data_IF_204204483467
#
_entry.id   IF_204204483467
#
_cell.length_a   1.000
_cell.length_b   1.000
_cell.length_c   1.000
_cell.angle_alpha   90.00
_cell.angle_beta   90.00
_cell.angle_gamma   90.00
#
_symmetry.space_group_name_H-M   'P 1'
#
loop_
_entity.id
_entity.type
_entity.pdbx_description
1 polymer ?
#
# COMPACT_ATOMS: atom_id res chain seq x y z
N UNK A 1 17.13 -25.92 -7.49
CA UNK A 1 16.46 -26.06 -6.27
C UNK A 1 17.30 -26.84 -5.63
N UNK A 2 17.61 -27.93 -6.00
CA UNK A 2 18.67 -28.81 -4.87
C UNK A 2 20.36 -28.50 -4.58
N UNK A 3 20.68 -27.47 -5.13
CA UNK A 3 22.07 -27.24 -4.66
C UNK A 3 21.44 -26.01 -3.64
N UNK A 4 20.51 -25.23 -3.87
CA UNK A 4 20.28 -24.06 -2.85
C UNK A 4 19.62 -24.56 -1.79
N UNK A 5 19.09 -26.01 -1.62
CA UNK A 5 18.69 -26.66 -0.34
C UNK A 5 19.69 -27.15 0.10
N UNK A 6 20.49 -27.78 -0.74
CA UNK A 6 22.10 -28.56 0.08
C UNK A 6 22.64 -27.16 0.66
N UNK A 7 22.73 -26.05 0.59
CA UNK A 7 23.73 -25.15 0.84
C UNK A 7 22.85 -24.39 1.83
N UNK A 8 21.45 -24.61 2.12
CA UNK A 8 20.82 -24.09 3.42
C UNK A 8 20.80 -25.33 4.48
N UNK A 9 21.05 -26.29 3.94
CA UNK A 9 20.81 -27.56 5.02
C UNK A 9 22.08 -27.32 5.67
N UNK A 10 23.55 -26.98 4.96
CA UNK A 10 24.94 -27.11 4.90
C UNK A 10 24.91 -25.86 6.01
N UNK A 11 24.12 -24.87 6.71
CA UNK A 11 24.06 -23.89 7.39
C UNK A 11 22.97 -23.68 8.71
N UNK A 12 22.51 -24.94 8.47
CA UNK A 12 21.56 -25.17 9.40
C UNK A 12 21.64 -25.27 10.79
N UNK A 13 23.11 -26.13 10.98
CA UNK A 13 23.58 -26.37 12.34
C UNK A 13 24.27 -25.68 12.85
N UNK A 14 24.60 -24.65 12.09
CA UNK A 14 25.40 -23.00 12.63
C UNK A 14 24.19 -22.29 13.38
N UNK A 15 22.83 -22.26 12.78
CA UNK A 15 21.74 -21.39 13.66
C UNK A 15 20.95 -22.44 14.57
N UNK A 16 21.00 -23.64 14.40
CA UNK A 16 19.98 -24.18 15.13
C UNK A 16 21.01 -24.15 16.83
N UNK A 17 19.86 -24.98 17.85
CA UNK A 17 20.46 -24.80 19.43
C UNK A 17 21.93 -25.39 19.28
N UNK A 18 22.49 -24.78 19.77
CA UNK A 18 24.03 -25.27 20.00
C UNK A 18 24.82 -24.20 19.24
N UNK A 19 24.82 -23.92 18.05
CA UNK A 19 25.91 -23.53 17.25
C UNK A 19 25.82 -21.71 17.59
N UNK A 20 27.21 -21.52 16.85
CA UNK A 20 27.57 -20.00 16.93
C UNK A 20 26.76 -18.98 16.94
N UNK A 21 25.47 -19.06 15.86
CA UNK A 21 24.81 -18.04 15.32
C UNK A 21 22.94 -18.47 15.69
N UNK A 22 23.30 -18.87 17.16
CA UNK A 22 21.62 -19.63 17.41
C UNK A 22 20.65 -18.23 17.59
N UNK A 23 21.24 -16.93 17.88
CA UNK A 23 20.47 -15.60 18.47
C UNK A 23 20.37 -15.79 16.69
N UNK A 24 20.93 -15.68 15.50
CA UNK A 24 20.33 -15.29 14.33
C UNK A 24 19.20 -16.61 14.05
N UNK A 25 19.09 -17.26 14.15
CA UNK A 25 17.82 -18.21 13.81
C UNK A 25 16.78 -18.10 13.15
N UNK A 26 16.06 -16.64 13.27
CA UNK A 26 15.03 -15.99 12.41
C UNK A 26 15.52 -15.29 11.15
N UNK A 27 16.71 -14.86 10.93
CA UNK A 27 17.53 -14.82 9.87
C UNK A 27 17.37 -16.02 8.94
N UNK A 28 17.98 -17.07 9.43
CA UNK A 28 17.90 -18.36 8.58
C UNK A 28 16.27 -18.65 8.34
N UNK A 29 15.37 -19.01 9.35
CA UNK A 29 14.16 -19.55 8.92
C UNK A 29 13.58 -18.50 8.08
N UNK A 30 13.63 -17.06 8.04
CA UNK A 30 13.17 -16.76 6.98
C UNK A 30 13.92 -17.07 5.65
N UNK A 31 14.67 -16.96 5.25
CA UNK A 31 15.91 -17.76 4.08
C UNK A 31 15.27 -18.76 3.65
N UNK A 32 14.91 -19.64 4.19
CA UNK A 32 15.00 -21.29 4.43
C UNK A 32 13.37 -21.43 3.99
N UNK A 33 11.99 -20.33 4.46
CA UNK A 33 10.93 -20.59 3.81
C UNK A 33 10.48 -19.60 2.89
N UNK A 34 11.17 -18.85 2.48
CA UNK A 34 11.03 -17.98 1.43
C UNK A 34 11.24 -19.12 0.02
N UNK A 35 12.24 -19.81 0.09
CA UNK A 35 12.27 -20.90 -0.20
C UNK A 35 11.57 -22.10 -0.58
N UNK A 36 11.36 -22.95 0.61
CA UNK A 36 10.90 -23.95 1.09
C UNK A 36 9.21 -23.91 2.21
N UNK A 37 9.00 -24.95 2.30
CA UNK A 37 7.98 -25.23 2.89
C UNK A 37 8.30 -25.20 4.11
N UNK A 38 7.60 -24.99 5.53
CA UNK A 38 8.16 -24.98 6.93
C UNK A 38 7.97 -26.60 6.72
N UNK A 39 8.78 -27.21 7.10
CA UNK A 39 8.89 -28.59 7.51
C UNK A 39 7.92 -28.71 8.75
N UNK A 40 7.91 -27.59 9.71
CA UNK A 40 7.12 -28.23 11.38
C UNK A 40 6.16 -28.86 11.40
N UNK A 41 6.27 -29.80 12.47
CA UNK A 41 4.83 -30.74 12.59
C UNK A 41 4.07 -30.65 13.69
N UNK A 42 2.92 -30.75 13.76
CA UNK A 42 2.07 -31.16 15.08
C UNK A 42 2.28 -32.00 15.90
N UNK A 43 2.73 -31.69 16.91
CA UNK A 43 3.06 -32.91 18.34
C UNK A 43 2.03 -33.09 18.76
N UNK A 44 1.57 -33.98 18.94
CA UNK A 44 -0.05 -35.10 19.29
C UNK A 44 -0.93 -35.77 18.44
N UNK A 45 -1.53 -36.27 19.81
CA UNK A 45 -3.07 -37.17 18.79
C UNK A 45 -4.00 -36.40 18.20
N UNK A 46 -3.91 -35.41 17.81
CA UNK A 46 -4.74 -34.11 17.03
C UNK A 46 -3.90 -33.69 15.97
N UNK A 47 -4.35 -34.05 15.27
CA UNK A 47 -3.28 -33.07 14.03
C UNK A 47 -4.51 -32.20 13.13
N UNK A 48 -4.87 -31.09 12.97
CA UNK A 48 -5.54 -30.36 12.94
C UNK A 48 -4.64 -29.01 12.14
N UNK A 49 -4.58 -29.13 10.59
CA UNK A 49 -3.66 -28.02 9.94
C UNK A 49 -4.57 -27.65 8.86
N UNK A 50 -4.31 -25.91 8.73
CA UNK A 50 -5.04 -24.85 7.84
C UNK A 50 -4.25 -25.41 6.41
N UNK A 51 -5.11 -25.46 5.54
CA UNK A 51 -3.95 -25.41 4.24
C UNK A 51 -3.92 -23.92 3.50
N UNK A 52 -3.79 -23.06 4.18
CA UNK A 52 -3.73 -21.60 3.89
C UNK A 52 -2.85 -21.29 4.96
N UNK A 53 -1.22 -21.36 5.05
CA UNK A 53 -0.62 -20.82 5.84
C UNK A 53 -0.40 -19.21 5.81
N UNK A 54 -0.35 -18.27 6.78
CA UNK A 54 -0.02 -17.17 6.73
C UNK A 54 0.92 -16.68 5.55
N UNK A 55 2.33 -17.31 5.54
CA UNK A 55 3.14 -17.28 4.64
C UNK A 55 2.64 -16.82 2.99
N UNK A 56 1.58 -18.19 2.71
CA UNK A 56 1.09 -17.91 1.26
C UNK A 56 0.23 -16.98 1.25
N UNK A 57 -0.58 -16.73 2.31
CA UNK A 57 -1.27 -15.32 2.12
C UNK A 57 -0.56 -13.87 1.64
N UNK A 58 0.70 -13.97 2.44
CA UNK A 58 1.07 -12.83 2.11
C UNK A 58 1.63 -12.22 1.14
N UNK A 59 2.30 -13.88 0.62
CA UNK A 59 3.47 -13.94 -0.85
C UNK A 59 2.22 -13.26 -1.99
N UNK A 60 0.87 -14.52 -2.09
CA UNK A 60 0.00 -13.52 -2.54
C UNK A 60 -0.23 -12.14 -2.79
N UNK A 61 -0.63 -11.38 -1.75
CA UNK A 61 -0.72 -10.43 -1.72
C UNK A 61 0.47 -9.39 -2.25
N UNK A 62 1.60 -10.12 -1.99
CA UNK A 62 2.68 -9.22 -2.55
C UNK A 62 3.01 -9.50 -4.21
N UNK A 63 2.14 -10.68 -4.30
CA UNK A 63 2.45 -10.96 -6.03
C UNK A 63 1.14 -10.45 -6.76
N UNK A 64 0.17 -10.14 -5.98
CA UNK A 64 -0.91 -9.59 -6.73
C UNK A 64 -0.76 -8.17 -6.80
N UNK A 65 -0.05 -7.24 -5.94
CA UNK A 65 0.63 -5.66 -6.35
C UNK A 65 1.72 -5.70 -7.57
N UNK A 66 2.16 -6.49 -8.52
CA UNK A 66 3.46 -6.59 -9.75
C UNK A 66 2.78 -6.15 -10.92
N UNK A 67 1.83 -6.31 -11.22
CA UNK A 67 0.80 -5.32 -12.15
C UNK A 67 0.76 -3.87 -12.09
N UNK A 68 0.18 -3.30 -10.60
CA UNK A 68 0.58 -1.98 -10.73
C UNK A 68 1.76 -1.50 -10.23
N UNK A 69 2.79 -2.33 -9.68
CA UNK A 69 4.12 -1.91 -9.69
C UNK A 69 4.77 -1.78 -10.77
N UNK A 70 4.42 -2.73 -11.99
CA UNK A 70 4.88 -2.72 -13.33
C UNK A 70 4.30 -1.75 -14.53
N UNK A 71 3.42 -1.43 -13.91
CA UNK A 71 2.90 0.21 -14.48
C UNK A 71 2.97 1.19 -13.94
N UNK A 72 3.33 1.13 -12.91
CA UNK A 72 3.72 2.28 -12.35
C UNK A 72 5.31 2.88 -12.60
N UNK A 73 6.00 2.18 -12.82
CA UNK A 73 7.80 2.40 -13.21
C UNK A 73 7.29 3.00 -14.58
N UNK A 74 6.44 2.11 -15.47
CA UNK A 74 6.37 2.55 -16.76
C UNK A 74 5.80 3.74 -16.84
N UNK A 75 4.78 4.36 -16.26
CA UNK A 75 4.40 5.28 -15.94
C UNK A 75 4.68 6.52 -15.76
N UNK A 76 5.66 6.57 -14.24
CA UNK A 76 6.74 7.33 -13.92
C UNK A 76 8.04 7.72 -14.92
N UNK A 77 8.41 6.50 -15.83
CA UNK A 77 8.84 7.18 -16.42
C UNK A 77 8.56 7.53 -17.97
N UNK A 78 7.08 7.65 -18.41
CA UNK A 78 6.56 8.34 -19.49
C UNK A 78 6.46 9.79 -19.33
N UNK A 79 5.95 9.93 -17.78
CA UNK A 79 5.43 11.41 -17.22
C UNK A 79 6.97 11.68 -17.25
N UNK A 80 7.58 11.53 -16.63
CA UNK A 80 9.06 12.62 -16.67
C UNK A 80 9.91 12.23 -18.18
N UNK A 81 9.99 11.01 -19.03
CA UNK A 81 10.17 11.53 -20.44
C UNK A 81 9.55 12.62 -20.78
N UNK A 82 8.18 12.52 -21.17
CA UNK A 82 6.97 13.80 -21.36
C UNK A 82 7.25 15.07 -21.10
N UNK A 83 7.63 15.02 -19.47
CA UNK A 83 8.15 16.51 -19.39
C UNK A 83 9.25 17.11 -19.45
N UNK A 84 10.42 15.97 -20.06
CA UNK A 84 11.72 16.67 -20.77
C UNK A 84 11.32 17.14 -21.82
N UNK A 85 10.83 16.34 -22.74
CA UNK A 85 10.77 16.89 -24.01
C UNK A 85 9.94 18.49 -24.28
N UNK A 86 8.86 18.29 -23.03
CA UNK A 86 8.19 19.88 -22.93
C UNK A 86 9.42 20.61 -22.57
N UNK A 87 10.19 20.62 -21.58
CA UNK A 87 11.08 21.25 -21.19
C UNK A 87 12.47 21.94 -22.26
N UNK A 88 12.47 20.73 -22.67
CA UNK A 88 13.35 20.52 -23.82
C UNK A 88 14.88 20.99 -23.13
N UNK A 89 15.22 20.03 -22.31
CA UNK A 89 16.34 20.49 -21.47
C UNK A 89 16.24 19.37 -20.38
N UNK A 90 17.36 18.18 -20.15
CA UNK A 90 17.74 17.38 -19.38
C UNK A 90 18.39 17.67 -18.53
N UNK A 91 18.09 18.19 -16.73
CA UNK A 91 18.60 18.20 -15.70
C UNK A 91 19.21 17.06 -15.32
N UNK A 92 20.54 16.78 -15.02
CA UNK A 92 21.16 15.51 -14.84
C UNK A 92 21.85 15.40 -13.08
N UNK A 93 21.83 16.73 -12.83
CA UNK A 93 22.32 16.66 -11.79
C UNK A 93 21.86 15.50 -10.24
N UNK A 94 21.17 14.88 -10.69
CA UNK A 94 21.14 13.55 -9.71
C UNK A 94 21.26 12.30 -10.40
N UNK A 95 21.71 11.65 -8.94
CA UNK A 95 22.17 10.67 -8.96
C UNK A 95 21.93 9.19 -9.86
N UNK A 96 20.32 9.58 -10.19
CA UNK A 96 19.74 8.07 -10.75
C UNK A 96 20.15 8.35 -12.39
N UNK A 97 20.57 9.47 -12.82
CA UNK A 97 21.23 9.33 -14.24
C UNK A 97 22.69 8.64 -14.32
N UNK A 98 23.13 8.17 -13.39
CA UNK A 98 24.08 7.20 -13.62
C UNK A 98 23.97 6.08 -14.47
N UNK A 99 22.68 5.65 -13.75
CA UNK A 99 22.04 3.92 -14.06
C UNK A 99 20.84 4.70 -15.18
N UNK A 100 20.29 5.51 -15.17
CA UNK A 100 19.56 6.07 -16.56
C UNK A 100 20.26 5.98 -17.66
N UNK A 101 20.97 6.97 -17.97
CA UNK A 101 22.22 7.00 -19.13
C UNK A 101 22.81 5.37 -19.50
N UNK A 102 22.96 4.27 -18.87
CA UNK A 102 23.12 3.34 -19.31
C UNK A 102 22.22 2.31 -20.31
N UNK A 103 21.37 2.28 -20.26
CA UNK A 103 20.18 1.56 -21.53
C UNK A 103 19.07 2.80 -21.89
N UNK A 104 18.84 4.02 -21.10
CA UNK A 104 17.59 4.85 -21.89
C UNK A 104 18.61 6.29 -22.61
N UNK A 105 17.39 6.04 -24.04
CA UNK A 105 17.77 7.01 -24.97
C UNK A 105 16.79 7.93 -24.71
N UNK A 106 15.83 8.32 -23.41
CA UNK A 106 15.14 9.46 -23.42
C UNK A 106 13.82 9.51 -24.18
N UNK A 107 13.37 8.86 -25.01
CA UNK A 107 12.30 8.49 -25.54
C UNK A 107 10.78 7.80 -25.11
N UNK A 108 9.93 9.21 -25.07
CA UNK A 108 8.63 8.29 -24.16
C UNK A 108 7.71 7.49 -24.68
N UNK A 109 8.40 7.35 -26.42
CA UNK A 109 7.37 6.45 -27.16
C UNK A 109 8.02 5.04 -26.70
N UNK A 110 9.34 4.59 -26.24
CA UNK A 110 10.16 3.69 -26.08
C UNK A 110 9.45 3.04 -24.83
N UNK A 111 8.90 2.18 -24.65
CA UNK A 111 8.34 1.37 -23.53
C UNK A 111 9.01 0.65 -22.79
N UNK A 112 10.88 0.59 -23.00
CA UNK A 112 11.59 -0.07 -22.42
C UNK A 112 12.23 0.82 -21.80
N UNK A 113 12.54 2.26 -22.55
CA UNK A 113 13.36 3.39 -21.57
C UNK A 113 12.13 4.19 -20.69
N UNK A 114 10.79 3.99 -20.64
CA UNK A 114 9.80 4.13 -19.53
C UNK A 114 10.27 3.59 -18.59
N UNK A 115 10.21 1.78 -18.72
CA UNK A 115 10.13 1.36 -17.37
C UNK A 115 11.48 1.71 -17.21
N UNK A 116 13.01 1.15 -17.88
CA UNK A 116 14.14 1.54 -17.36
C UNK A 116 14.24 2.40 -16.49
N UNK A 117 13.87 3.89 -16.84
CA UNK A 117 13.75 4.89 -16.18
C UNK A 117 13.16 5.34 -14.49
N UNK A 118 12.21 4.80 -15.02
CA UNK A 118 10.94 4.54 -13.65
C UNK A 118 11.66 3.52 -12.31
N UNK A 119 12.04 2.25 -13.16
CA UNK A 119 12.91 1.55 -12.24
C UNK A 119 14.28 2.23 -11.62
N UNK A 120 14.90 3.07 -12.34
CA UNK A 120 16.05 3.79 -11.85
C UNK A 120 15.37 4.32 -9.92
N UNK A 121 14.10 4.97 -10.40
CA UNK A 121 13.82 5.65 -9.43
C UNK A 121 12.93 4.37 -8.13
N UNK A 122 12.33 3.78 -8.78
CA UNK A 122 10.99 2.77 -8.00
C UNK A 122 12.53 1.43 -7.00
N UNK A 123 13.68 1.27 -7.75
CA UNK A 123 14.35 0.13 -6.77
C UNK A 123 14.65 0.21 -5.91
N UNK A 124 15.60 2.02 -5.93
CA UNK A 124 16.01 2.27 -4.81
C UNK A 124 15.05 2.76 -3.11
N UNK A 125 14.01 3.70 -3.79
CA UNK A 125 12.98 3.28 -2.58
C UNK A 125 12.59 1.90 -1.90
N UNK A 126 12.57 1.01 -3.07
CA UNK A 126 11.91 -0.56 -2.85
C UNK A 126 13.30 -0.80 -1.92
N UNK A 127 14.48 -0.99 -2.21
CA UNK A 127 15.64 -1.25 -1.38
C UNK A 127 16.30 -0.65 -0.16
N UNK A 128 15.74 0.13 0.21
CA UNK A 128 15.92 0.97 1.59
C UNK A 128 14.81 0.71 2.50
N UNK A 129 13.42 0.49 1.95
CA UNK A 129 11.82 0.31 2.88
C UNK A 129 12.60 -1.33 2.86
N UNK A 130 12.53 -2.31 2.35
CA UNK A 130 12.79 -3.65 2.51
C UNK A 130 14.19 -3.75 3.40
N UNK A 131 15.30 -3.34 3.14
CA UNK A 131 16.66 -3.23 4.16
C UNK A 131 16.19 -3.22 5.24
N UNK A 132 15.68 -1.80 5.24
CA UNK A 132 15.51 -1.04 6.78
C UNK A 132 14.16 -1.53 7.67
N UNK A 133 13.22 -2.06 6.86
CA UNK A 133 11.86 -2.62 7.15
C UNK A 133 12.20 -4.09 8.05
N UNK A 134 13.31 -5.17 7.27
CA UNK A 134 13.29 -6.29 7.15
C UNK A 134 14.71 -6.45 8.63
N UNK A 135 15.29 -4.88 8.94
CA UNK A 135 16.51 -5.25 9.63
C UNK A 135 15.37 -5.04 11.36
N UNK A 136 14.38 -4.01 11.44
CA UNK A 136 13.55 -3.77 12.37
C UNK A 136 12.90 -4.83 12.82
N UNK A 137 12.48 -6.14 11.83
CA UNK A 137 11.65 -7.13 12.29
C UNK A 137 12.72 -7.94 12.82
N UNK A 138 13.84 -8.41 12.48
CA UNK A 138 14.94 -8.94 12.82
C UNK A 138 15.44 -8.74 14.20
N UNK A 139 15.52 -7.22 14.38
CA UNK A 139 15.94 -6.65 16.25
C UNK A 139 14.61 -6.98 17.03
N UNK A 140 13.55 -6.83 16.23
CA UNK A 140 12.63 -7.49 17.74
C UNK A 140 12.18 -8.66 17.81
N UNK A 141 12.64 -9.76 16.42
CA UNK A 141 12.42 -11.17 16.38
C UNK A 141 13.47 -11.52 17.37
N UNK A 142 14.54 -11.41 17.62
CA UNK A 142 15.79 -12.01 18.10
C UNK A 142 15.74 -11.20 19.19
N UNK A 143 15.16 -9.83 19.67
CA UNK A 143 15.07 -9.28 21.25
C UNK A 143 13.54 -10.30 22.08
N UNK A 144 12.74 -10.51 21.15
CA UNK A 144 11.55 -11.02 22.00
C UNK A 144 11.35 -12.77 21.60
N UNK A 145 12.62 -13.05 20.97
CA UNK A 145 12.56 -14.61 20.70
C UNK A 145 11.11 -15.41 20.30
N UNK A 146 10.77 -14.47 19.15
CA UNK A 146 10.00 -15.22 18.25
C UNK A 146 10.20 -14.94 16.27
N UNK A 147 9.91 -15.59 15.68
CA UNK A 147 10.01 -15.57 14.31
C UNK A 147 9.23 -14.75 13.73
N UNK A 148 9.93 -14.23 12.67
CA UNK A 148 10.26 -12.75 11.55
C UNK A 148 8.84 -13.20 10.75
N UNK A 149 7.93 -12.53 10.37
CA UNK A 149 6.71 -12.91 9.63
C UNK A 149 6.74 -12.00 8.37
N UNK A 150 6.13 -12.94 7.42
CA UNK A 150 5.98 -12.63 6.00
C UNK A 150 4.99 -11.40 5.71
N UNK A 151 4.81 -10.81 6.67
CA UNK A 151 3.30 -9.51 6.07
C UNK A 151 5.19 -8.43 6.31
N UNK A 152 6.16 -8.68 6.73
CA UNK A 152 7.37 -7.36 6.48
C UNK A 152 7.43 -7.55 5.10
N UNK A 153 7.25 -7.76 3.98
CA UNK A 153 7.63 -8.24 2.92
C UNK A 153 6.16 -7.52 2.24
N UNK A 154 5.10 -7.14 2.84
CA UNK A 154 3.84 -6.99 2.06
C UNK A 154 3.72 -5.29 2.36
N UNK A 155 4.28 -5.02 3.51
CA UNK A 155 4.35 -3.66 4.40
C UNK A 155 5.13 -2.97 3.95
N UNK A 156 6.34 -3.10 3.39
CA UNK A 156 7.74 -2.65 2.43
C UNK A 156 7.45 -2.58 1.32
N UNK A 157 6.99 -3.35 0.59
CA UNK A 157 6.27 -3.36 -1.14
C UNK A 157 4.75 -2.13 -0.99
N UNK A 158 4.21 -2.23 -0.25
CA UNK A 158 3.10 -1.34 0.06
C UNK A 158 3.18 0.04 0.28
N UNK A 159 4.40 0.33 1.25
CA UNK A 159 5.08 1.34 1.50
C UNK A 159 6.01 2.14 0.46
N UNK A 160 6.18 1.15 -0.23
CA UNK A 160 7.23 1.76 -1.35
C UNK A 160 6.74 2.54 -2.45
N UNK A 161 5.20 1.41 -3.08
CA UNK A 161 4.59 1.87 -4.42
C UNK A 161 3.53 3.39 -3.84
N UNK A 162 3.40 3.41 -2.21
CA UNK A 162 3.04 4.77 -1.90
C UNK A 162 3.89 5.87 -2.15
N UNK A 163 5.35 5.68 -2.30
CA UNK A 163 5.63 6.91 -2.11
C UNK A 163 5.99 7.64 -3.55
N UNK A 164 6.40 8.92 -3.44
CA UNK A 164 6.52 9.93 -4.61
C UNK A 164 7.70 9.66 -4.72
N UNK A 165 7.94 9.79 -6.36
CA UNK A 165 8.89 9.16 -7.25
C UNK A 165 10.22 9.38 -6.74
N UNK A 166 10.71 10.89 -6.55
CA UNK A 166 11.96 12.06 -6.07
C UNK A 166 12.04 11.64 -4.43
N UNK A 167 11.10 10.94 -3.63
CA UNK A 167 11.21 11.06 -2.00
C UNK A 167 12.77 10.80 -1.68
N UNK A 168 13.43 11.18 -0.65
CA UNK A 168 14.19 11.31 -0.01
C UNK A 168 14.99 10.22 0.66
N UNK A 169 16.02 9.01 0.03
CA UNK A 169 15.87 7.92 0.54
C UNK A 169 16.21 7.60 2.27
N UNK A 170 16.60 8.93 2.80
CA UNK A 170 16.45 8.73 4.43
C UNK A 170 15.44 9.17 4.96
N UNK A 171 14.74 9.40 4.23
CA UNK A 171 13.20 9.97 4.59
C UNK A 171 12.00 8.52 4.66
N UNK A 172 12.56 8.12 3.13
CA UNK A 172 12.13 6.78 3.37
C UNK A 172 12.01 5.85 4.50
N UNK A 173 13.41 5.90 4.58
CA UNK A 173 14.19 4.69 6.05
C UNK A 173 13.88 5.30 7.07
N UNK A 174 13.34 6.47 7.40
CA UNK A 174 12.72 6.98 8.65
C UNK A 174 11.20 6.61 8.84
N UNK A 175 10.80 6.72 7.41
CA UNK A 175 9.10 6.52 7.41
C UNK A 175 8.78 4.98 7.80
N UNK A 176 9.27 4.37 7.14
CA UNK A 176 9.33 2.74 6.97
C UNK A 176 9.56 2.22 8.75
N UNK A 177 11.00 2.96 9.34
CA UNK A 177 10.89 2.71 10.71
C UNK A 177 9.89 3.09 11.73
N UNK A 178 9.10 4.23 11.32
CA UNK A 178 7.98 4.49 12.01
C UNK A 178 7.25 3.26 12.03
N UNK A 179 6.49 3.11 10.29
CA UNK A 179 5.97 2.58 10.48
C UNK A 179 5.83 1.06 10.98
N UNK A 180 6.89 0.29 11.21
CA UNK A 180 6.88 -0.77 11.67
C UNK A 180 7.24 -0.79 13.20
N UNK A 181 8.11 0.10 14.07
CA UNK A 181 8.55 0.08 15.43
C UNK A 181 7.33 0.80 15.80
N UNK A 182 6.50 1.77 15.39
CA UNK A 182 5.90 2.10 16.08
C UNK A 182 4.27 1.69 15.99
N UNK A 183 4.11 1.38 14.83
CA UNK A 183 2.64 1.14 14.44
C UNK A 183 2.14 -0.48 13.88
N UNK A 184 3.28 -1.37 14.12
CA UNK A 184 3.72 -2.54 14.84
C UNK A 184 4.08 -3.08 16.12
N UNK A 185 5.48 -3.21 15.98
CA UNK A 185 6.27 -3.80 17.08
C UNK A 185 6.07 -3.42 18.44
N UNK A 186 5.78 -1.44 18.92
CA UNK A 186 5.20 -1.41 20.06
C UNK A 186 3.81 -2.46 20.47
N UNK A 187 3.14 -2.47 19.71
CA UNK A 187 1.90 -3.25 20.13
C UNK A 187 2.63 -4.76 20.03
N UNK A 188 3.21 -5.17 19.64
CA UNK A 188 3.34 -6.91 19.88
C UNK A 188 3.61 -7.48 18.22
N UNK A 189 3.86 -6.38 17.08
CA UNK A 189 4.27 -7.47 15.90
C UNK A 189 2.46 -7.63 15.49
N UNK A 190 3.32 -8.16 13.98
CA UNK A 190 2.24 -9.17 13.37
C UNK A 190 1.25 -9.73 13.86
N UNK A 191 -0.32 -9.33 13.67
CA UNK A 191 -1.17 -10.11 14.44
C UNK A 191 -2.19 -9.26 15.36
N UNK A 192 -1.02 -8.01 16.23
CA UNK A 192 -1.35 -7.40 17.31
C UNK A 192 -1.60 -5.71 16.98
N UNK A 193 -0.99 -5.76 16.04
CA UNK A 193 -0.85 -4.10 15.17
C UNK A 193 -2.82 -4.08 14.69
N UNK A 194 -3.22 -2.73 15.53
CA UNK A 194 -4.13 -1.91 15.01
C UNK A 194 -4.22 -0.86 14.56
N UNK A 195 -3.30 -0.45 13.61
CA UNK A 195 -2.90 0.38 12.10
C UNK A 195 -2.31 -0.73 11.24
N UNK A 196 -2.70 -0.14 10.22
CA UNK A 196 -1.87 -0.60 9.19
C UNK A 196 -0.49 0.10 8.89
N UNK A 197 0.81 -0.41 9.11
CA UNK A 197 2.24 -0.32 9.71
C UNK A 197 2.62 0.59 8.29
N UNK A 198 2.44 0.53 6.67
CA UNK A 198 3.00 0.88 5.79
C UNK A 198 2.05 2.37 5.60
N UNK A 199 0.93 2.39 5.89
CA UNK A 199 -0.23 3.99 5.94
C UNK A 199 0.28 4.23 6.71
N UNK A 200 0.62 4.15 8.32
CA UNK A 200 1.39 4.59 9.12
C UNK A 200 2.61 5.70 8.96
N UNK A 201 3.57 4.91 8.55
CA UNK A 201 4.92 5.27 8.06
C UNK A 201 4.50 6.65 6.72
N UNK A 202 3.59 6.25 5.96
CA UNK A 202 3.19 7.19 4.95
C UNK A 202 2.63 8.90 5.20
N UNK A 203 1.20 8.61 6.67
CA UNK A 203 1.39 9.29 7.66
C UNK A 203 2.14 10.20 7.95
N UNK A 204 2.94 9.39 8.66
CA UNK A 204 4.13 10.60 9.18
C UNK A 204 4.78 10.96 8.61
N UNK A 205 5.22 10.53 7.67
CA UNK A 205 6.10 11.58 6.37
C UNK A 205 5.36 12.28 6.11
N UNK A 206 3.89 12.47 5.45
CA UNK A 206 3.25 13.55 5.27
C UNK A 206 3.07 14.63 6.10
N UNK A 207 3.01 14.38 7.04
CA UNK A 207 3.21 15.71 8.57
C UNK A 207 4.44 16.05 8.64
N UNK A 208 5.19 15.32 8.97
CA UNK A 208 6.80 15.56 9.31
C UNK A 208 7.44 16.12 7.69
N UNK A 209 7.12 16.20 6.60
CA UNK A 209 8.17 16.31 5.78
C UNK A 209 7.41 16.94 4.80
N UNK A 210 6.27 17.64 4.79
CA UNK A 210 5.38 17.80 3.40
C UNK A 210 5.40 18.43 2.11
N UNK A 211 6.91 19.55 2.61
CA UNK A 211 7.16 19.71 1.40
C UNK A 211 7.75 18.64 0.16
N UNK A 212 8.52 17.37 0.61
CA UNK A 212 8.92 16.26 -0.10
C UNK A 212 8.24 15.33 -0.30
N UNK A 213 7.17 15.46 0.33
CA UNK A 213 5.45 14.23 0.23
C UNK A 213 4.04 14.82 -0.40
N UNK A 214 4.04 15.69 -0.87
CA UNK A 214 2.85 16.65 -1.08
C UNK A 214 3.42 17.81 -1.89
N UNK A 215 2.23 18.62 -2.64
CA UNK A 215 2.14 19.68 -3.39
C UNK A 215 2.17 19.17 -5.01
N UNK A 216 2.72 19.42 -6.06
CA UNK A 216 2.67 19.69 -7.24
C UNK A 216 3.96 19.13 -8.19
N UNK A 217 5.12 19.56 -7.70
CA UNK A 217 6.46 19.00 -8.10
C UNK A 217 6.95 17.84 -7.21
N UNK A 218 5.85 16.96 -6.66
CA UNK A 218 6.84 15.48 -5.96
C UNK A 218 6.03 14.42 -6.73
N UNK A 219 5.30 14.64 -7.63
CA UNK A 219 4.86 13.80 -8.47
C UNK A 219 5.45 13.20 -10.15
N UNK A 220 6.54 14.05 -10.55
CA UNK A 220 7.49 14.13 -11.45
C UNK A 220 8.49 13.79 -11.46
N UNK A 221 9.68 13.12 -12.12
CA UNK A 221 10.72 13.56 -11.74
C UNK A 221 12.13 13.99 -12.95
N UNK A 222 11.66 15.42 -12.68
CA UNK A 222 11.86 16.21 -13.62
C UNK A 222 12.19 17.56 -13.10
N UNK A 223 13.04 17.76 -13.09
CA UNK A 223 13.73 19.14 -12.08
C UNK A 223 12.71 20.36 -12.96
N UNK A 224 12.34 21.29 -11.87
CA UNK A 224 11.65 22.45 -13.01
C UNK A 224 10.33 22.33 -13.57
N UNK A 225 9.83 21.19 -13.58
CA UNK A 225 8.69 20.46 -13.91
C UNK A 225 7.29 20.43 -12.52
N UNK A 226 6.48 21.04 -12.98
CA UNK A 226 5.59 20.66 -11.67
C UNK A 226 4.02 20.82 -12.23
N UNK A 227 3.69 19.24 -11.72
CA UNK A 227 2.13 18.87 -12.16
C UNK A 227 1.56 18.79 -11.09
N UNK A 228 0.31 19.27 -11.02
CA UNK A 228 -0.48 18.82 -10.26
C UNK A 228 -1.03 17.17 -10.43
N UNK A 229 -1.68 16.91 -9.11
CA UNK A 229 -2.56 15.95 -8.89
C UNK A 229 -3.81 16.19 -10.02
N UNK A 230 -4.76 15.16 -10.05
CA UNK A 230 -5.87 15.32 -10.28
C UNK A 230 -6.64 15.19 -9.41
N UNK A 231 -6.46 14.80 -7.96
CA UNK A 231 -7.36 15.48 -7.20
C UNK A 231 -7.05 16.95 -6.50
N UNK A 232 -5.64 17.73 -6.87
CA UNK A 232 -5.32 19.04 -6.96
C UNK A 232 -6.04 19.33 -7.59
N UNK A 233 -6.35 19.53 -8.99
CA UNK A 233 -6.90 20.42 -9.66
C UNK A 233 -8.13 19.88 -9.79
N UNK A 234 -9.14 19.01 -9.38
CA UNK A 234 -10.43 18.67 -8.43
C UNK A 234 -10.84 19.70 -7.17
N UNK A 235 -9.77 19.78 -6.56
CA UNK A 235 -9.78 20.70 -5.40
C UNK A 235 -9.67 22.33 -5.23
N UNK A 236 -9.15 22.47 -6.76
CA UNK A 236 -9.00 24.21 -7.38
C UNK A 236 -10.34 24.32 -8.40
N UNK A 237 -10.57 23.39 -9.36
CA UNK A 237 -11.40 23.86 -10.19
C UNK A 237 -12.51 22.68 -10.21
N UNK A 238 -12.34 22.17 -9.63
CA UNK A 238 -13.26 20.73 -9.30
C UNK A 238 -13.73 20.02 -11.16
N UNK A 239 -15.05 19.27 -11.06
CA UNK A 239 -14.85 18.59 -12.37
C UNK A 239 -14.30 18.95 -13.55
N UNK A 240 -15.22 20.21 -13.71
CA UNK A 240 -14.46 20.93 -15.39
C UNK A 240 -13.09 21.27 -15.09
N UNK A 241 -12.52 21.52 -14.46
CA UNK A 241 -11.02 21.64 -14.68
C UNK A 241 -10.14 20.38 -14.86
N UNK A 242 -10.54 19.35 -14.26
CA UNK A 242 -10.40 17.85 -14.23
C UNK A 242 -10.56 17.68 -15.58
N UNK A 243 -11.55 17.41 -16.21
CA UNK A 243 -11.97 17.25 -17.73
C UNK A 243 -11.30 17.80 -18.95
N UNK A 244 -10.70 19.14 -18.25
CA UNK A 244 -10.39 20.15 -19.43
C UNK A 244 -8.71 19.33 -19.33
N UNK A 245 -8.56 18.86 -18.55
CA UNK A 245 -7.25 18.03 -18.99
C UNK A 245 -6.88 16.43 -18.98
N UNK A 246 -7.78 16.49 -18.31
CA UNK A 246 -7.42 14.54 -18.65
C UNK A 246 -8.84 13.93 -18.58
N UNK A 247 -9.50 12.72 -19.56
CA UNK A 247 -10.27 12.43 -19.66
C UNK A 247 -10.67 11.21 -18.23
N UNK A 248 -12.03 10.83 -17.94
CA UNK A 248 -11.99 9.73 -17.45
C UNK A 248 -11.07 8.32 -17.55
N UNK A 249 -10.99 7.81 -18.88
CA UNK A 249 -9.91 6.93 -18.93
C UNK A 249 -8.43 6.67 -19.19
N UNK A 250 -8.25 8.13 -19.43
CA UNK A 250 -6.88 8.54 -19.18
C UNK A 250 -6.28 8.09 -17.75
N UNK A 251 -7.16 8.62 -16.52
CA UNK A 251 -7.07 8.54 -15.03
C UNK A 251 -7.65 6.96 -15.00
N UNK A 252 -8.21 6.51 -15.39
CA UNK A 252 -8.55 4.59 -14.98
C UNK A 252 -7.28 3.78 -15.95
N UNK A 253 -6.60 4.07 -16.96
CA UNK A 253 -5.69 3.21 -17.65
C UNK A 253 -4.17 3.99 -16.48
N UNK A 254 -4.62 5.28 -15.74
CA UNK A 254 -3.09 5.77 -15.09
C UNK A 254 -2.50 6.59 -15.60
N UNK A 255 -2.51 6.81 -16.79
CA UNK A 255 -1.56 7.56 -17.74
C UNK A 255 -1.50 9.15 -17.03
N UNK A 256 -1.54 9.46 -15.91
CA UNK A 256 -1.49 11.01 -14.73
C UNK A 256 -0.80 10.63 -13.54
N UNK A 257 -0.04 11.78 -13.72
CA UNK A 257 0.63 11.81 -12.34
C UNK A 257 0.37 11.10 -10.92
N UNK A 258 0.72 11.00 -10.42
CA UNK A 258 0.94 10.19 -8.58
C UNK A 258 1.92 9.72 -8.10
N UNK A 259 1.68 9.44 -7.28
CA UNK A 259 2.32 7.76 -6.48
C UNK A 259 2.71 6.78 -7.29
N UNK A 260 4.19 6.32 -6.97
CA UNK A 260 4.38 4.94 -7.94
C UNK A 260 3.71 3.80 -8.36
N UNK A 261 2.71 3.46 -7.10
CA UNK A 261 1.75 2.11 -7.42
C UNK A 261 0.24 2.68 -7.71
N UNK A 262 -0.07 3.90 -7.44
CA UNK A 262 -1.30 4.48 -7.39
C UNK A 262 -2.25 4.84 -8.41
N UNK A 263 -1.25 4.72 -9.58
CA UNK A 263 -1.92 5.92 -10.88
C UNK A 263 -3.12 4.92 -11.67
N UNK A 264 -2.70 3.47 -11.90
CA UNK A 264 -3.38 2.91 -12.60
C UNK A 264 -4.55 2.20 -12.10
N UNK A 265 -5.57 2.41 -12.11
CA UNK A 265 -7.02 1.86 -11.43
C UNK A 265 -6.73 0.42 -12.28
N UNK A 266 -6.51 0.45 -13.57
CA UNK A 266 -6.89 -1.21 -14.17
C UNK A 266 -5.61 -2.02 -13.83
N UNK A 267 -4.72 -1.61 -13.68
CA UNK A 267 -3.45 -2.22 -13.33
C UNK A 267 -3.92 -3.19 -11.82
N UNK A 268 -4.68 -2.08 -11.04
CA UNK A 268 -4.78 -2.44 -9.20
C UNK A 268 -6.13 -3.31 -9.77
N UNK A 269 -6.81 -3.18 -10.66
CA UNK A 269 -8.00 -4.24 -10.21
C UNK A 269 -8.07 -5.11 -10.85
N UNK A 270 -6.62 -5.66 -11.65
CA UNK A 270 -6.07 -7.26 -11.80
C UNK A 270 -5.55 -7.75 -10.48
N UNK A 271 -5.07 -6.73 -9.71
CA UNK A 271 -4.67 -7.51 -8.02
C UNK A 271 -5.74 -7.65 -7.14
N UNK A 272 -6.84 -7.03 -7.59
CA UNK A 272 -7.61 -7.37 -6.52
C UNK A 272 -8.62 -8.43 -7.33
N UNK A 273 -8.93 -8.96 -8.35
CA UNK A 273 -9.27 -10.06 -8.69
C UNK A 273 -8.65 -11.46 -8.29
N UNK A 274 -7.13 -11.43 -8.60
CA UNK A 274 -6.35 -12.06 -7.60
C UNK A 274 -6.72 -12.62 -6.11
N UNK A 275 -6.88 -11.56 -5.51
CA UNK A 275 -7.10 -11.28 -4.42
C UNK A 275 -8.27 -11.79 -3.78
N UNK A 276 -9.66 -11.82 -4.57
CA UNK A 276 -10.71 -12.11 -4.40
C UNK A 276 -10.66 -13.66 -5.12
N UNK A 277 -10.08 -14.12 -5.43
CA UNK A 277 -10.45 -15.41 -6.74
C UNK A 277 -9.49 -16.29 -5.49
N UNK A 278 -8.46 -16.07 -4.93
CA UNK A 278 -7.83 -16.90 -3.82
C UNK A 278 -8.80 -16.70 -2.26
N UNK A 279 -9.57 -16.19 -2.09
CA UNK A 279 -10.29 -14.96 -0.73
C UNK A 279 -9.65 -14.72 0.17
N UNK A 280 -8.38 -14.05 0.07
CA UNK A 280 -7.56 -12.91 0.80
C UNK A 280 -8.54 -11.86 1.18
N UNK A 281 -9.06 -11.56 -0.06
CA UNK A 281 -9.61 -10.20 0.47
C UNK A 281 -10.85 -10.23 0.32
N UNK A 282 -11.77 -9.45 1.39
CA UNK A 282 -13.03 -9.28 1.55
C UNK A 282 -14.15 -8.75 0.63
N UNK A 283 -14.76 -9.70 -0.02
CA UNK A 283 -15.51 -8.65 -1.01
C UNK A 283 -16.65 -7.61 -0.10
N UNK A 284 -16.66 -8.31 1.20
CA UNK A 284 -17.94 -7.03 1.92
C UNK A 284 -17.18 -5.76 2.15
N UNK A 285 -16.04 -5.88 2.66
CA UNK A 285 -15.54 -4.35 2.94
C UNK A 285 -15.24 -3.68 2.04
N UNK A 286 -14.74 -4.80 0.71
CA UNK A 286 -14.80 -3.83 -0.92
C UNK A 286 -16.33 -2.66 -0.84
N UNK A 287 -17.50 -3.61 -1.12
CA UNK A 287 -18.74 -3.72 -1.34
C UNK A 287 -19.22 -2.32 -0.48
N UNK A 288 -18.82 -2.93 0.90
CA UNK A 288 -18.94 -1.68 1.94
C UNK A 288 -18.11 -0.27 1.60
N UNK A 289 -17.17 -0.53 1.23
CA UNK A 289 -16.34 1.02 0.92
C UNK A 289 -17.02 1.74 -0.61
N UNK A 290 -17.37 1.40 -1.08
CA UNK A 290 -17.87 1.48 -2.55
C UNK A 290 -19.57 1.77 -1.92
N UNK A 291 -20.25 1.21 -1.32
CA UNK A 291 -21.64 1.96 -0.89
C UNK A 291 -21.31 3.05 -0.13
N UNK A 292 -20.34 3.28 0.81
CA UNK A 292 -19.83 4.45 1.53
C UNK A 292 -19.86 5.60 0.93
N UNK A 293 -18.81 5.75 -0.22
CA UNK A 293 -18.39 6.26 -1.28
C UNK A 293 -19.36 7.32 -1.95
N UNK A 294 -20.23 5.96 -2.89
CA UNK A 294 -21.80 6.31 -3.63
C UNK A 294 -22.46 7.62 -2.86
N UNK A 295 -22.53 6.72 -1.88
CA UNK A 295 -24.03 7.54 -1.32
C UNK A 295 -23.23 8.92 -0.42
N UNK A 296 -21.95 9.22 0.33
CA UNK A 296 -21.59 10.33 0.68
C UNK A 296 -21.34 11.12 -0.93
N UNK A 297 -20.97 10.74 -1.49
CA UNK A 297 -20.54 11.45 -3.11
C UNK A 297 -22.09 11.78 -3.43
N UNK A 298 -23.16 11.42 -3.68
CA UNK A 298 -24.42 11.10 -3.98
C UNK A 298 -25.07 12.50 -2.97
N UNK A 299 -24.66 12.48 -1.99
CA UNK A 299 -25.05 13.10 -0.92
C UNK A 299 -24.28 14.90 -1.02
N UNK A 300 -23.32 14.82 -1.12
CA UNK A 300 -22.65 16.11 -1.32
C UNK A 300 -23.19 16.81 -2.71
N UNK A 301 -23.09 16.06 -4.18
CA UNK A 301 -23.87 16.55 -5.20
C UNK A 301 -25.23 17.18 -4.75
N UNK A 302 -26.11 16.55 -4.32
CA UNK A 302 -26.93 17.25 -3.95
C UNK A 302 -27.00 18.12 -3.13
N UNK A 303 -26.44 18.05 -2.14
CA UNK A 303 -26.15 19.78 -1.15
C UNK A 303 -25.60 20.83 -2.35
N UNK A 304 -24.90 20.57 -2.66
CA UNK A 304 -23.93 21.06 -3.63
C UNK A 304 -23.24 22.32 -2.94
N UNK A 305 -22.32 23.35 -3.43
CA UNK A 305 -21.34 24.12 -3.02
C UNK A 305 -20.95 25.60 -3.73
N UNK A 306 -21.19 26.68 -3.78
CA UNK A 306 -20.84 27.06 -4.95
C UNK A 306 -19.56 27.78 -4.30
N UNK A 307 -18.60 27.72 -3.34
CA UNK A 307 -17.39 27.71 -2.96
C UNK A 307 -16.41 26.86 -2.87
N UNK A 308 -16.97 25.70 -2.84
CA UNK A 308 -16.38 24.36 -2.87
C UNK A 308 -16.87 23.36 -4.20
N UNK A 309 -15.63 23.18 -5.39
CA UNK A 309 -15.83 22.52 -6.35
C UNK A 309 -15.56 21.21 -6.30
N UNK A 310 -15.51 20.59 -5.46
CA UNK A 310 -15.35 18.86 -5.43
C UNK A 310 -16.50 18.58 -4.51
N UNK A 311 -17.74 19.44 -4.24
CA UNK A 311 -19.02 18.90 -4.24
C UNK A 311 -19.30 18.55 -5.48
N UNK A 312 -19.21 18.76 -6.79
CA UNK A 312 -20.02 18.51 -7.92
C UNK A 312 -19.02 17.26 -8.38
N UNK A 313 -17.65 16.97 -7.90
CA UNK A 313 -17.56 15.17 -8.07
C UNK A 313 -18.22 14.24 -7.78
N UNK A 314 -18.60 13.40 -9.09
CA UNK A 314 -19.31 12.29 -9.26
C UNK A 314 -18.86 11.46 -8.63
N UNK A 315 -19.66 9.90 -8.01
CA UNK A 315 -19.08 8.99 -7.85
C UNK A 315 -18.03 8.08 -8.28
N UNK A 316 -18.14 7.88 -9.80
CA UNK A 316 -17.29 7.38 -10.71
C UNK A 316 -15.60 8.02 -11.17
N UNK A 317 -15.65 9.37 -10.66
CA UNK A 317 -14.17 10.06 -10.76
C UNK A 317 -13.38 9.88 -9.50
N UNK A 318 -14.51 9.32 -7.85
CA UNK A 318 -13.81 8.95 -6.63
C UNK A 318 -13.07 7.46 -7.27
N UNK A 319 -13.58 6.86 -7.83
CA UNK A 319 -13.03 5.85 -7.71
C UNK A 319 -11.67 5.13 -8.26
N UNK A 320 -11.54 6.50 -9.43
CA UNK A 320 -10.47 6.29 -10.26
C UNK A 320 -9.27 7.53 -9.93
N UNK A 321 -9.18 8.00 -9.27
CA UNK A 321 -8.70 8.94 -8.76
C UNK A 321 -7.72 9.37 -7.77
N UNK A 322 -6.16 9.37 -7.26
CA UNK A 322 -5.50 9.39 -6.22
C UNK A 322 -5.35 8.41 -5.58
N UNK A 323 -5.23 7.83 -4.76
CA UNK A 323 -4.65 6.15 -4.04
C UNK A 323 -6.23 5.71 -3.83
N UNK A 324 -7.27 5.57 -4.18
CA UNK A 324 -8.60 5.16 -3.91
C UNK A 324 -7.92 3.58 -4.23
N UNK A 325 -8.67 3.26 -4.99
CA UNK A 325 -8.22 2.22 -6.26
C UNK A 325 -7.29 1.24 -5.29
N UNK A 326 -6.03 1.83 -4.76
CA UNK A 326 -4.90 1.08 -4.31
C UNK A 326 -4.72 0.93 -3.18
N UNK A 327 -5.50 1.92 -2.47
CA UNK A 327 -6.12 1.63 -0.70
C UNK A 327 -7.12 0.65 -0.47
N UNK A 328 -7.94 0.55 -1.61
CA UNK A 328 -9.32 -0.58 -1.41
C UNK A 328 -9.12 -1.51 -1.61
N UNK A 329 -8.04 -2.24 -2.66
CA UNK A 329 -7.84 -3.51 -3.03
C UNK A 329 -6.46 -4.05 -2.09
N UNK A 330 -5.32 -2.94 -1.75
CA UNK A 330 -4.33 -3.60 -0.68
C UNK A 330 -3.85 -3.29 0.79
N UNK A 331 -4.66 -2.34 0.94
CA UNK A 331 -4.82 -1.90 2.39
C UNK A 331 -6.41 -1.90 3.07
N UNK A 332 -6.99 -1.62 2.44
CA UNK A 332 -8.35 -1.77 3.19
C UNK A 332 -8.72 -3.15 3.72
N UNK A 333 -8.43 -4.32 2.83
CA UNK A 333 -8.67 -5.70 3.44
C UNK A 333 -7.67 -6.76 3.64
N UNK A 334 -6.41 -5.50 4.56
CA UNK A 334 -5.30 -6.11 5.02
C UNK A 334 -6.34 -7.23 6.38
N UNK A 335 -6.13 -8.28 6.39
CA UNK A 335 -6.81 -8.99 7.41
C UNK A 335 -6.56 -8.82 8.82
N UNK A 336 -5.54 -8.07 8.86
CA UNK A 336 -4.70 -8.06 10.40
C UNK A 336 -5.38 -6.22 11.09
N UNK A 337 -5.77 -5.60 10.52
CA UNK A 337 -5.96 -4.51 11.07
C UNK A 337 -7.24 -3.88 10.90
N UNK A 338 -8.04 -4.90 9.78
CA UNK A 338 -9.26 -4.25 9.76
C UNK A 338 -10.12 -5.36 10.26
N UNK A 339 -11.86 -4.83 10.37
CA UNK A 339 -13.10 -5.78 11.15
C UNK A 339 -12.66 -7.46 10.91
N UNK A 340 -13.07 -8.43 11.95
CA UNK A 340 -13.12 -9.80 11.22
C UNK A 340 -14.31 -10.42 11.68
N UNK A 341 -15.26 -9.75 11.82
CA UNK A 341 -16.92 -10.42 11.93
C UNK A 341 -17.35 -9.98 10.45
N UNK A 342 -18.21 -10.97 10.09
CA UNK A 342 -19.25 -10.63 8.45
C UNK A 342 -19.96 -9.42 8.53
N UNK A 343 -20.20 -8.72 9.91
CA UNK A 343 -20.83 -7.97 10.24
C UNK A 343 -20.30 -6.10 9.88
N UNK A 344 -19.17 -6.85 10.86
CA UNK A 344 -18.23 -5.72 11.03
C UNK A 344 -17.78 -5.43 9.43
N UNK A 345 -17.29 -6.06 9.23
CA UNK A 345 -16.70 -6.07 7.62
C UNK A 345 -17.54 -4.92 6.72
N UNK A 346 -19.04 -4.76 6.53
CA UNK A 346 -19.62 -4.19 6.24
C UNK A 346 -20.08 -2.68 6.62
N UNK A 347 -19.69 -2.59 8.03
CA UNK A 347 -19.97 -1.12 8.73
C UNK A 347 -18.32 -0.71 8.90
N UNK A 348 -17.12 -1.46 8.95
CA UNK A 348 -16.01 -0.88 8.77
C UNK A 348 -15.61 -0.51 7.22
N UNK A 349 -16.09 -1.07 6.56
CA UNK A 349 -15.91 -0.34 4.62
C UNK A 349 -16.82 0.26 4.42
N UNK A 350 -18.06 0.63 4.84
CA UNK A 350 -18.78 1.70 4.70
C UNK A 350 -18.13 3.15 5.55
N UNK A 351 -17.94 2.82 6.86
CA UNK A 351 -17.11 3.94 7.55
C UNK A 351 -15.77 4.92 6.64
N UNK A 352 -15.13 3.54 6.03
CA UNK A 352 -14.17 3.70 5.27
C UNK A 352 -14.51 4.76 3.63
N UNK A 353 -15.42 4.15 3.02
CA UNK A 353 -15.92 5.02 2.06
C UNK A 353 -16.50 5.95 2.47
N UNK A 354 -17.56 6.38 3.29
CA UNK A 354 -18.08 7.46 3.69
C UNK A 354 -16.74 8.40 4.27
N UNK A 355 -15.70 8.48 5.10
CA UNK A 355 -14.35 8.93 5.41
C UNK A 355 -14.25 9.00 4.39
N UNK A 356 -13.38 8.85 3.36
CA UNK A 356 -12.49 9.14 1.92
C UNK A 356 -13.32 10.42 1.18
N UNK A 357 -14.83 10.18 1.18
CA UNK A 357 -15.21 11.64 0.57
C UNK A 357 -15.27 12.61 1.92
N UNK A 358 -15.66 12.82 3.01
CA UNK A 358 -16.05 13.37 3.49
C UNK A 358 -14.17 14.40 3.68
N UNK A 359 -13.14 13.55 4.38
CA UNK A 359 -11.80 14.31 3.65
C UNK A 359 -11.55 14.68 2.24
N UNK A 360 -12.14 14.51 0.90
CA UNK A 360 -11.57 14.64 -0.03
C UNK A 360 -12.57 16.16 -0.59
N UNK A 361 -13.81 16.41 0.92
CA UNK A 361 -14.51 17.19 -0.17
C UNK A 361 -14.57 18.31 0.85
N UNK A 362 -14.46 18.14 2.42
CA UNK A 362 -14.46 18.93 3.46
C UNK A 362 -13.33 19.94 3.81
N UNK A 363 -12.15 18.85 3.09
CA UNK A 363 -10.82 19.12 4.11
C UNK A 363 -9.74 19.69 2.37
N UNK A 364 -9.64 20.85 1.66
CA UNK A 364 -9.19 21.26 0.47
C UNK A 364 -7.65 21.27 1.02
N UNK A 365 -7.24 21.13 1.92
CA UNK A 365 -5.57 20.77 1.98
C UNK A 365 -4.85 19.67 1.92
N UNK A 366 -5.71 18.66 2.02
CA UNK A 366 -5.62 17.03 1.37
C UNK A 366 -6.76 16.23 1.04
N UNK A 367 -6.84 16.65 -0.25
CA UNK A 367 -8.03 16.17 -1.06
C UNK A 367 -7.51 14.35 -1.46
N UNK A 368 -6.47 13.96 -0.89
CA UNK A 368 -6.49 12.18 -0.85
C UNK A 368 -7.41 11.31 -0.12
N UNK A 369 -7.31 11.58 1.06
CA UNK A 369 -8.52 10.93 1.86
C UNK A 369 -8.24 9.59 2.42
N UNK A 370 -8.00 8.91 1.42
CA UNK A 370 -8.30 7.31 1.67
C UNK A 370 -6.96 6.95 2.98
N UNK A 371 -5.84 7.23 2.70
CA UNK A 371 -5.28 6.93 3.82
C UNK A 371 -5.39 7.40 5.09
N UNK A 372 -5.98 8.75 5.54
CA UNK A 372 -6.38 8.76 6.51
C UNK A 372 -8.00 7.67 6.72
N UNK A 373 -8.32 7.49 5.77
CA UNK A 373 -10.02 6.98 6.11
C UNK A 373 -10.06 6.02 6.77
N UNK A 374 -8.54 4.96 6.32
CA UNK A 374 -8.60 3.88 6.62
C UNK A 374 -7.95 3.80 7.71
N UNK A 375 -6.11 4.17 8.26
CA UNK A 375 -5.86 4.85 9.46
C UNK A 375 -7.32 4.95 10.64
N UNK A 376 -8.06 6.12 10.33
CA UNK A 376 -8.92 6.11 11.22
C UNK A 376 -10.44 5.11 11.54
N UNK A 377 -11.10 4.28 10.53
CA UNK A 377 -11.63 3.36 10.35
C UNK A 377 -11.26 2.34 11.09
N UNK A 378 -9.25 1.84 11.07
CA UNK A 378 -8.62 0.55 11.67
C UNK A 378 -8.56 0.94 13.17
N UNK A 379 -8.63 2.32 13.78
CA UNK A 379 -8.82 3.40 15.41
C UNK A 379 -10.24 2.05 15.52
N UNK A 380 -11.30 2.28 14.62
CA UNK A 380 -12.80 1.42 15.20
C UNK A 380 -12.78 0.23 14.58
N UNK A 381 -11.87 -0.70 14.20
CA UNK A 381 -12.54 -1.71 13.89
C UNK A 381 -12.56 -3.06 14.68
N UNK A 382 -11.64 -2.80 15.65
CA UNK A 382 -11.42 -3.54 17.04
C UNK A 382 -13.14 -3.78 18.00
N UNK A 383 -13.64 -1.98 17.95
CA UNK A 383 -14.95 -1.53 18.45
C UNK A 383 -16.18 -2.12 17.77
N UNK A 384 -15.99 -1.67 16.28
CA UNK A 384 -17.18 -2.56 15.68
C UNK A 384 -17.59 -4.20 16.16
N UNK A 385 -16.25 -4.32 16.34
CA UNK A 385 -16.41 -5.90 16.26
C UNK A 385 -16.84 -6.40 17.62
N UNK A 386 -16.45 -5.69 18.72
CA UNK A 386 -16.65 -5.84 20.08
C UNK A 386 -18.63 -5.87 19.93
N UNK A 387 -19.08 -4.85 19.11
CA UNK A 387 -21.00 -4.68 19.25
C UNK A 387 -21.21 -5.78 18.46
N UNK A 388 -20.63 -6.31 17.89
CA UNK A 388 -21.22 -7.49 16.96
C UNK A 388 -21.24 -8.25 17.32
N UNK A 389 -19.70 -8.32 18.57
CA UNK A 389 -19.74 -9.99 19.37
C UNK A 389 -21.01 -10.15 20.69
N UNK A 390 -20.89 -8.74 21.05
CA UNK A 390 -21.88 -8.92 21.97
C UNK A 390 -23.53 -9.12 21.88
N UNK A 391 -23.72 -8.53 20.50
CA UNK A 391 -24.69 -8.44 20.34
C UNK A 391 -25.46 -10.09 19.48
N UNK A 392 -24.38 -11.16 18.89
CA UNK A 392 -24.71 -12.24 18.83
C UNK A 392 -24.45 -13.11 20.05
N UNK A 393 -23.99 -13.01 21.60
CA UNK A 393 -23.73 -13.01 22.97
C UNK A 393 -25.58 -12.81 23.34
N UNK A 394 -25.84 -12.05 23.15
CA UNK A 394 -26.96 -12.06 23.81
C UNK A 394 -28.38 -12.77 22.96
N UNK A 395 -28.08 -12.26 21.68
CA UNK A 395 -28.90 -13.43 21.09
C UNK A 395 -28.67 -14.88 20.97
N UNK A 396 -27.81 -15.53 21.47
CA UNK A 396 -27.78 -17.45 22.02
C UNK A 396 -27.55 -17.16 23.63
N UNK A 397 -27.66 -16.03 24.30
CA UNK A 397 -28.60 -16.31 25.75
C UNK A 397 -29.87 -16.22 25.23
N UNK A 398 -30.60 -16.01 24.77
CA UNK A 398 -32.28 -15.62 24.18
C UNK A 398 -32.70 -16.74 23.82
N UNK A 399 -31.72 -17.66 23.06
CA UNK A 399 -31.83 -18.85 22.75
C UNK A 399 -32.15 -20.17 23.68
N UNK A 400 -31.13 -20.55 24.72
CA UNK A 400 -30.84 -20.69 25.71
C UNK A 400 -31.69 -20.88 27.33
N UNK A 401 -32.50 -19.57 26.85
CA UNK A 401 -33.74 -19.67 28.08
C UNK A 401 -34.91 -19.57 27.64
#
# INVERSE_FOLDING_TARGET
MKPLRKFLDGLKPSFTSGGSLEKYFPIYDVVENLFYSSDKRTFGSVHVRDSVDLQKVMVVVWMATFPAMFYGMYNLGYQSLAAFEELGTIDKDDWHFLFIDIFCNYDPKSITDCIWFGACYFIPIYLVTFIVGIAWEVVFAIVRGHEINEGAFVTTVLFALCCPPDAPLWQVAVGISFGIVVAKEIFGGTGKNFLNPALAGRAFLYFAYPVDWSGDSVWVAADGYSSPTILGIGAQEGLNGIQAQYSWSDAFLGSIPGSIGETSTLFILLGLIILLYTRIASWRIIAGVLLGTFLTSELFNLIGSDTNPMFSLPFHWHLVIGGFAFGLTFMAVEPVSGSHTNLGRWYYGILIGVMVVLIRVVNPAYPEGMMLAILFANLFAPLIDHFVQERNIKQRLRRAS
#
